data_IF_323763763706
#
_entry.id   IF_323763763706
#
_cell.length_a   1.000
_cell.length_b   1.000
_cell.length_c   1.000
_cell.angle_alpha   90.00
_cell.angle_beta   90.00
_cell.angle_gamma   90.00
#
_symmetry.space_group_name_H-M   'P 1'
#
loop_
_entity.id
_entity.type
_entity.pdbx_description
1 polymer ?
#
# COMPACT_ATOMS: atom_id res chain seq x y z
N UNK A 1 6.77 17.46 -32.34
CA UNK A 1 6.41 17.12 -30.77
C UNK A 1 6.17 18.62 -30.57
N UNK A 2 4.67 19.01 -30.24
CA UNK A 2 4.82 20.75 -29.79
C UNK A 2 4.51 20.66 -28.54
N UNK A 3 5.31 21.89 -28.31
CA UNK A 3 6.32 21.96 -26.88
C UNK A 3 4.44 22.66 -26.37
N UNK A 4 3.94 22.11 -25.40
CA UNK A 4 2.75 22.81 -24.73
C UNK A 4 3.11 23.83 -23.72
N UNK A 5 3.16 25.01 -23.68
CA UNK A 5 3.72 26.39 -23.51
C UNK A 5 2.19 26.71 -22.67
N UNK A 6 2.55 25.59 -21.31
CA UNK A 6 1.53 26.48 -20.79
C UNK A 6 1.04 27.86 -20.21
N UNK A 7 0.25 28.91 -20.95
CA UNK A 7 0.01 30.02 -20.29
C UNK A 7 0.06 30.58 -18.77
N UNK A 8 0.03 29.38 -17.66
CA UNK A 8 -0.57 29.39 -16.40
C UNK A 8 0.86 29.68 -15.75
N UNK A 9 1.77 28.96 -16.42
CA UNK A 9 3.13 28.92 -16.20
C UNK A 9 4.15 30.59 -15.45
N UNK A 10 3.05 31.57 -16.25
CA UNK A 10 3.81 32.78 -15.93
C UNK A 10 3.53 33.99 -15.08
N UNK A 11 2.47 33.31 -14.16
CA UNK A 11 2.05 33.53 -12.88
C UNK A 11 2.54 33.35 -11.83
N UNK A 12 3.12 32.19 -11.70
CA UNK A 12 3.58 31.75 -9.86
C UNK A 12 4.28 32.42 -9.80
N UNK A 13 3.91 33.07 -7.81
CA UNK A 13 4.75 33.37 -6.85
C UNK A 13 6.01 32.72 -6.80
N UNK A 14 7.22 33.06 -6.98
CA UNK A 14 8.38 32.53 -6.81
C UNK A 14 8.69 31.64 -5.31
N UNK A 15 8.59 29.84 -5.33
CA UNK A 15 8.71 29.45 -4.31
C UNK A 15 9.75 29.46 -3.63
N UNK A 16 10.76 29.51 -2.61
CA UNK A 16 12.06 28.51 -2.14
C UNK A 16 13.10 29.48 -2.84
N UNK A 17 14.48 29.42 -2.61
CA UNK A 17 15.60 29.80 -2.79
C UNK A 17 16.47 29.60 -4.37
N UNK A 18 16.17 27.84 -4.63
CA UNK A 18 17.15 27.74 -5.98
C UNK A 18 15.81 27.50 -7.15
N UNK A 19 16.92 27.68 -8.16
CA UNK A 19 16.56 27.46 -9.34
C UNK A 19 15.38 26.46 -9.50
N UNK A 20 14.56 26.46 -10.51
CA UNK A 20 13.71 25.57 -10.87
C UNK A 20 14.08 24.63 -11.89
N UNK A 21 13.97 23.16 -12.59
CA UNK A 21 14.43 22.60 -13.76
C UNK A 21 13.87 23.16 -14.83
N UNK A 22 14.22 22.87 -15.87
CA UNK A 22 13.54 23.73 -17.20
C UNK A 22 12.15 23.39 -17.28
N UNK A 23 11.69 22.10 -17.02
CA UNK A 23 9.68 21.29 -16.88
C UNK A 23 8.94 21.97 -15.74
N UNK A 24 10.12 22.30 -14.56
CA UNK A 24 9.34 22.65 -13.39
C UNK A 24 8.47 21.97 -12.73
N UNK A 25 9.07 20.39 -13.39
CA UNK A 25 8.15 18.90 -12.67
C UNK A 25 8.75 18.01 -12.13
N UNK A 26 8.49 17.25 -11.49
CA UNK A 26 8.95 16.07 -10.99
C UNK A 26 10.03 15.21 -12.38
N UNK A 27 9.52 15.18 -13.67
CA UNK A 27 9.92 14.61 -15.16
C UNK A 27 11.56 15.55 -15.12
N UNK A 28 11.39 16.87 -14.11
CA UNK A 28 13.26 17.05 -14.27
C UNK A 28 14.33 16.10 -14.16
N UNK A 29 13.55 15.03 -13.09
CA UNK A 29 14.60 14.37 -12.80
C UNK A 29 14.83 12.60 -14.02
N UNK A 30 15.90 13.01 -14.05
CA UNK A 30 16.35 12.35 -15.82
C UNK A 30 16.23 10.37 -15.47
N UNK A 31 15.39 10.38 -16.26
CA UNK A 31 14.60 8.86 -16.34
C UNK A 31 13.35 8.87 -16.03
N UNK A 32 12.85 9.98 -15.23
CA UNK A 32 11.26 9.79 -14.50
C UNK A 32 10.55 9.94 -15.32
N UNK A 33 9.24 9.64 -15.27
CA UNK A 33 8.25 9.60 -16.20
C UNK A 33 7.05 9.64 -15.98
N UNK A 34 5.84 10.41 -16.17
CA UNK A 34 4.72 10.05 -15.55
C UNK A 34 3.35 10.27 -16.32
N UNK A 35 2.39 9.40 -16.12
CA UNK A 35 1.34 9.43 -16.81
C UNK A 35 -0.08 9.28 -16.19
N UNK A 36 -1.58 9.75 -17.03
CA UNK A 36 -2.37 10.24 -16.08
C UNK A 36 -3.50 9.76 -17.27
N UNK A 37 -4.83 9.24 -16.77
CA UNK A 37 -5.73 8.62 -17.49
C UNK A 37 -6.88 9.33 -16.32
N UNK A 38 -7.77 10.28 -17.10
CA UNK A 38 -8.87 11.03 -16.52
C UNK A 38 -9.91 10.46 -17.24
N UNK A 39 -11.10 10.32 -16.24
CA UNK A 39 -11.85 9.74 -16.71
C UNK A 39 -13.43 10.42 -16.33
N UNK A 40 -14.06 10.40 -17.69
CA UNK A 40 -14.73 12.05 -16.94
C UNK A 40 -16.06 11.06 -18.17
N UNK A 41 -17.19 10.24 -17.14
CA UNK A 41 -18.59 10.02 -17.69
C UNK A 41 -19.76 10.42 -16.64
N UNK A 42 -20.97 10.85 -18.16
CA UNK A 42 -21.82 12.08 -17.79
C UNK A 42 -21.48 12.43 -16.73
N UNK A 43 -22.69 12.90 -15.75
CA UNK A 43 -22.60 13.50 -14.71
C UNK A 43 -21.83 13.05 -13.04
N UNK A 44 -21.71 11.88 -12.84
CA UNK A 44 -21.27 11.24 -11.72
C UNK A 44 -19.97 11.05 -11.52
N UNK A 45 -19.33 10.82 -13.19
CA UNK A 45 -17.74 9.83 -12.86
C UNK A 45 -17.16 11.16 -13.20
N UNK A 46 -16.23 11.01 -11.94
CA UNK A 46 -14.89 12.38 -12.44
C UNK A 46 -13.84 11.43 -11.43
N UNK A 47 -12.85 10.65 -12.21
CA UNK A 47 -11.74 9.92 -11.73
C UNK A 47 -10.94 9.45 -12.51
N UNK A 48 -9.92 9.22 -12.00
CA UNK A 48 -8.97 8.65 -12.65
C UNK A 48 -7.38 7.81 -12.26
N UNK A 49 -6.40 7.63 -12.48
CA UNK A 49 -5.36 7.62 -12.27
C UNK A 49 -4.39 8.56 -12.51
N UNK A 50 -2.82 8.15 -12.04
CA UNK A 50 -1.78 8.94 -12.58
C UNK A 50 -0.73 8.09 -11.81
N UNK A 51 0.11 7.39 -12.34
CA UNK A 51 1.67 6.29 -12.47
C UNK A 51 2.89 7.39 -12.54
N UNK A 52 3.60 7.60 -11.70
CA UNK A 52 4.99 7.68 -11.88
C UNK A 52 6.09 6.42 -12.22
N UNK A 53 6.23 6.46 -12.91
CA UNK A 53 7.43 5.84 -13.47
C UNK A 53 9.01 6.39 -12.71
N UNK A 54 9.67 5.64 -11.92
CA UNK A 54 10.93 5.89 -11.23
C UNK A 54 11.83 6.05 -12.54
N UNK A 55 11.73 4.87 -13.77
CA UNK A 55 12.47 5.13 -14.91
C UNK A 55 12.10 3.98 -15.48
N UNK A 56 12.89 4.41 -16.95
CA UNK A 56 12.36 3.30 -18.08
C UNK A 56 12.82 2.11 -18.40
N UNK A 57 13.85 1.39 -17.41
CA UNK A 57 13.61 0.55 -16.90
C UNK A 57 13.34 -1.23 -17.08
N UNK A 58 13.53 -1.75 -16.44
CA UNK A 58 12.95 -3.27 -15.63
C UNK A 58 13.31 -3.08 -13.95
N UNK A 59 12.16 -3.03 -13.56
CA UNK A 59 12.35 -1.94 -12.32
C UNK A 59 12.15 -3.44 -10.81
N UNK A 60 12.36 -4.82 -11.25
CA UNK A 60 12.63 -5.64 -10.28
C UNK A 60 13.76 -5.89 -10.83
N UNK A 61 14.69 -5.84 -11.66
CA UNK A 61 15.73 -5.97 -11.67
C UNK A 61 16.81 -4.83 -11.34
N UNK A 62 16.48 -3.22 -11.66
CA UNK A 62 17.03 -2.42 -10.69
C UNK A 62 16.06 -1.43 -10.20
N UNK A 63 15.96 -1.43 -9.03
CA UNK A 63 15.00 -1.11 -7.78
C UNK A 63 15.60 -0.04 -7.22
N UNK A 64 14.29 0.70 -7.23
CA UNK A 64 14.60 2.25 -6.33
C UNK A 64 14.91 2.48 -4.98
N UNK A 65 16.36 3.25 -4.38
CA UNK A 65 15.99 3.45 -3.03
C UNK A 65 15.04 4.42 -3.01
N UNK A 66 14.24 3.89 -1.89
CA UNK A 66 12.81 4.75 -1.38
C UNK A 66 12.60 4.66 0.01
N UNK A 67 12.03 5.81 0.42
CA UNK A 67 11.85 6.10 2.03
C UNK A 67 10.30 6.65 2.08
N UNK A 68 9.72 6.36 3.08
CA UNK A 68 8.06 6.74 3.74
C UNK A 68 7.97 7.77 4.68
N UNK A 69 7.69 8.42 4.68
CA UNK A 69 7.16 9.38 5.50
C UNK A 69 5.60 9.51 6.27
N UNK A 70 4.94 9.28 6.55
CA UNK A 70 3.49 9.11 7.36
C UNK A 70 3.29 10.64 8.19
N UNK A 71 2.57 11.50 7.77
CA UNK A 71 2.02 12.64 8.46
C UNK A 71 0.60 12.43 9.24
N UNK A 72 -0.39 12.12 8.67
CA UNK A 72 -1.75 11.32 9.13
C UNK A 72 -1.51 10.70 8.43
N UNK A 73 -2.19 8.98 8.99
CA UNK A 73 -2.58 7.98 8.41
C UNK A 73 -4.06 7.92 8.09
N UNK A 74 -5.22 8.95 7.95
CA UNK A 74 -6.43 8.52 7.16
C UNK A 74 -6.14 8.55 5.86
N UNK A 75 -5.12 7.59 4.81
CA UNK A 75 -4.89 7.32 3.98
C UNK A 75 -4.95 6.01 3.54
N UNK A 76 -4.93 4.93 2.02
CA UNK A 76 -4.77 3.85 1.53
C UNK A 76 -3.58 3.60 1.07
N UNK A 77 -2.34 2.86 1.47
CA UNK A 77 -1.31 3.32 0.82
C UNK A 77 -0.81 1.83 1.08
N UNK A 78 -0.39 1.22 -0.22
CA UNK A 78 -0.13 -0.69 -0.46
C UNK A 78 1.53 -0.12 -0.63
N UNK A 79 2.21 -1.32 -0.22
CA UNK A 79 3.89 -1.10 -0.27
C UNK A 79 4.56 -0.32 1.19
N UNK A 80 4.10 -0.25 2.14
CA UNK A 80 4.28 0.17 3.01
C UNK A 80 5.76 -0.81 3.83
N UNK A 81 5.03 -1.70 3.99
CA UNK A 81 6.20 -2.75 4.57
C UNK A 81 7.47 -3.23 3.99
N UNK A 82 7.42 -3.15 2.36
CA UNK A 82 8.20 -3.18 1.69
C UNK A 82 9.16 -1.95 1.57
N UNK A 83 9.04 -0.82 1.80
CA UNK A 83 9.42 0.43 1.80
C UNK A 83 10.17 0.21 2.98
N UNK A 84 9.68 0.01 4.53
CA UNK A 84 10.50 -0.17 5.55
C UNK A 84 11.29 -1.21 6.17
N UNK A 85 10.68 -2.30 4.81
CA UNK A 85 12.22 -3.74 5.44
C UNK A 85 13.46 -3.46 4.20
N UNK A 86 13.03 -3.19 3.35
CA UNK A 86 13.75 -3.52 1.66
C UNK A 86 14.28 -1.78 1.46
N UNK A 87 14.18 -1.01 2.00
CA UNK A 87 14.03 0.35 2.01
C UNK A 87 14.28 0.98 0.36
N UNK A 88 13.22 0.01 -0.49
CA UNK A 88 13.30 0.15 -2.28
C UNK A 88 12.13 0.12 -2.66
N UNK A 89 11.50 0.20 -4.06
CA UNK A 89 10.47 0.02 -4.51
C UNK A 89 10.95 -0.92 -6.06
N UNK A 90 10.22 -1.43 -6.86
CA UNK A 90 9.96 -2.59 -7.71
C UNK A 90 8.81 -2.31 -8.76
N UNK A 91 8.01 -1.25 -8.64
CA UNK A 91 6.55 -1.31 -9.60
C UNK A 91 6.76 0.36 -9.68
N UNK A 92 5.86 0.72 -10.51
CA UNK A 92 5.52 2.22 -10.48
C UNK A 92 4.78 2.37 -9.72
N UNK A 93 4.57 3.99 -8.94
CA UNK A 93 3.61 4.67 -7.97
C UNK A 93 2.47 4.93 -8.58
N UNK A 94 1.57 4.32 -8.57
CA UNK A 94 0.27 4.46 -8.74
C UNK A 94 -0.53 5.51 -7.82
N UNK A 95 -0.90 6.56 -8.08
CA UNK A 95 -2.25 7.36 -7.34
C UNK A 95 -3.30 7.58 -7.74
N UNK A 96 -4.21 7.00 -7.48
CA UNK A 96 -5.72 6.92 -7.56
C UNK A 96 -6.68 7.45 -6.49
N UNK A 97 -7.87 8.08 -6.65
CA UNK A 97 -8.51 7.86 -5.71
C UNK A 97 -9.37 7.04 -5.27
N UNK A 98 -9.81 7.09 -3.84
CA UNK A 98 -10.69 5.98 -3.09
C UNK A 98 -11.85 6.37 -3.74
N UNK A 99 -12.87 5.03 -4.36
CA UNK A 99 -13.81 5.01 -4.64
C UNK A 99 -14.69 4.32 -3.48
N UNK A 100 -14.89 5.28 -2.29
CA UNK A 100 -16.04 4.82 -1.53
C UNK A 100 -17.37 5.33 -2.16
N UNK A 101 -18.17 4.28 -2.73
CA UNK A 101 -19.49 4.07 -2.52
C UNK A 101 -20.03 4.68 -0.93
N UNK A 102 -20.33 6.08 -0.48
CA UNK A 102 -21.04 6.28 0.67
C UNK A 102 -21.85 5.19 0.89
N UNK A 103 -21.85 4.26 2.11
CA UNK A 103 -22.99 3.43 2.15
C UNK A 103 -23.86 4.11 2.96
N UNK A 104 -25.63 3.84 2.34
CA UNK A 104 -26.41 4.78 2.76
C UNK A 104 -26.78 4.62 4.13
N UNK A 105 -25.59 3.84 4.87
CA UNK A 105 -25.83 4.23 6.48
C UNK A 105 -24.13 3.25 6.85
N UNK A 106 -23.35 4.83 6.93
CA UNK A 106 -22.14 4.51 7.48
C UNK A 106 -22.20 3.89 8.94
N UNK A 107 -21.59 2.75 8.99
CA UNK A 107 -21.80 2.14 10.28
C UNK A 107 -20.23 3.21 11.15
N UNK A 108 -20.71 3.47 12.10
CA UNK A 108 -19.58 4.12 13.46
C UNK A 108 -18.96 3.33 14.12
N UNK A 109 -17.95 3.99 14.80
CA UNK A 109 -17.13 3.24 15.22
C UNK A 109 -17.82 2.44 16.77
N UNK A 110 -18.53 3.05 16.86
CA UNK A 110 -19.02 2.05 18.31
C UNK A 110 -20.68 0.89 17.55
N UNK A 111 -20.86 0.70 16.75
CA UNK A 111 -21.61 -0.23 15.84
C UNK A 111 -20.38 -0.91 14.79
N UNK A 112 -19.45 -0.42 14.63
CA UNK A 112 -18.37 -1.35 14.15
C UNK A 112 -17.41 -2.20 15.47
N UNK A 113 -17.68 -1.72 16.92
CA UNK A 113 -17.20 -2.48 17.79
C UNK A 113 -17.30 -3.53 18.24
N UNK A 114 -18.97 -4.03 18.26
CA UNK A 114 -19.47 -5.55 18.26
C UNK A 114 -18.71 -6.52 17.45
N UNK A 115 -18.91 -6.15 16.44
CA UNK A 115 -18.43 -6.84 15.15
C UNK A 115 -16.98 -7.08 15.39
N UNK A 116 -16.20 -6.43 15.57
CA UNK A 116 -14.58 -6.51 15.85
C UNK A 116 -14.54 -7.78 16.91
N UNK A 117 -15.01 -7.45 18.30
CA UNK A 117 -15.26 -8.38 19.24
C UNK A 117 -15.79 -9.41 18.77
N UNK A 118 -16.54 -9.62 18.15
CA UNK A 118 -17.19 -10.41 17.71
C UNK A 118 -16.55 -11.76 16.67
N UNK A 119 -15.02 -11.12 15.58
CA UNK A 119 -14.00 -11.80 14.84
C UNK A 119 -13.56 -12.14 16.14
N UNK A 120 -12.84 -11.63 16.96
CA UNK A 120 -11.68 -12.01 18.04
C UNK A 120 -12.13 -13.14 18.98
N UNK A 121 -13.54 -12.81 19.04
CA UNK A 121 -13.87 -13.97 19.87
C UNK A 121 -14.47 -15.43 19.47
N UNK A 122 -14.41 -15.40 18.16
CA UNK A 122 -14.42 -16.62 17.25
C UNK A 122 -12.88 -17.06 16.55
N UNK A 123 -12.27 -15.71 16.76
CA UNK A 123 -10.69 -16.48 16.47
C UNK A 123 -10.65 -17.10 17.51
N UNK A 124 -10.68 -16.66 18.88
CA UNK A 124 -9.99 -17.63 20.07
C UNK A 124 -10.70 -18.07 20.16
N UNK A 125 -11.75 -19.30 19.93
CA UNK A 125 -12.52 -20.27 20.22
C UNK A 125 -12.12 -20.99 18.80
N UNK A 126 -12.18 -20.95 17.72
CA UNK A 126 -11.41 -21.29 16.83
C UNK A 126 -10.09 -21.80 17.19
N UNK A 127 -9.24 -21.35 17.72
CA UNK A 127 -7.60 -21.75 18.33
C UNK A 127 -7.85 -22.40 19.28
N UNK A 128 -8.56 -22.37 20.21
CA UNK A 128 -8.70 -23.23 20.95
C UNK A 128 -9.48 -24.32 21.08
N UNK A 129 -10.73 -24.66 20.23
CA UNK A 129 -10.79 -25.56 19.73
C UNK A 129 -9.87 -26.41 18.58
N UNK A 130 -9.04 -25.95 17.83
CA UNK A 130 -8.53 -26.57 17.21
C UNK A 130 -7.29 -27.03 17.83
N UNK A 131 -6.65 -26.30 19.18
CA UNK A 131 -6.07 -26.60 19.94
C UNK A 131 -6.67 -28.18 21.26
N UNK A 132 -7.66 -28.16 21.40
CA UNK A 132 -8.41 -28.81 22.05
C UNK A 132 -8.57 -30.15 21.69
N UNK A 133 -8.73 -30.29 19.98
CA UNK A 133 -8.52 -31.40 19.33
C UNK A 133 -7.61 -32.08 18.69
N UNK A 134 -6.75 -31.09 18.40
CA UNK A 134 -5.19 -31.67 18.39
C UNK A 134 -5.05 -33.32 18.94
N UNK A 135 -4.69 -34.02 18.09
CA UNK A 135 -3.69 -34.82 18.38
C UNK A 135 -2.21 -35.35 18.37
N UNK A 136 -1.48 -35.81 19.45
CA UNK A 136 -0.24 -36.27 19.45
C UNK A 136 0.18 -36.19 18.04
N UNK A 137 1.85 -36.37 17.60
CA UNK A 137 1.78 -36.10 16.19
C UNK A 137 3.46 -36.42 16.26
N UNK A 138 3.93 -37.08 15.43
CA UNK A 138 5.52 -37.39 15.12
C UNK A 138 5.75 -36.37 14.02
N UNK A 139 6.80 -35.90 13.99
CA UNK A 139 7.20 -35.08 13.38
C UNK A 139 9.19 -35.37 12.99
N UNK A 140 9.65 -34.27 12.52
CA UNK A 140 11.21 -33.91 11.95
C UNK A 140 12.10 -33.32 12.98
N UNK A 141 12.45 -32.94 13.52
CA UNK A 141 13.78 -31.83 14.10
C UNK A 141 14.95 -31.55 13.11
N UNK A 142 14.31 -30.62 12.28
CA UNK A 142 15.33 -30.22 11.01
C UNK A 142 16.94 -29.84 11.90
N UNK A 143 17.09 -29.25 13.36
CA UNK A 143 17.74 -28.22 13.40
C UNK A 143 18.41 -29.94 14.42
N UNK A 144 18.03 -30.78 14.97
CA UNK A 144 18.80 -32.10 15.44
C UNK A 144 18.29 -33.27 14.31
N UNK A 145 18.31 -33.17 13.60
CA UNK A 145 18.19 -33.87 12.05
C UNK A 145 17.77 -35.39 12.94
N UNK A 146 16.44 -35.31 13.62
CA UNK A 146 15.95 -36.67 14.64
C UNK A 146 14.56 -36.44 14.26
N UNK A 147 13.88 -37.83 14.59
CA UNK A 147 12.44 -37.37 14.55
C UNK A 147 11.86 -37.13 16.22
N UNK A 148 10.61 -36.25 15.98
CA UNK A 148 10.19 -35.19 17.23
C UNK A 148 9.00 -35.50 17.46
N UNK A 149 8.50 -35.45 18.56
CA UNK A 149 7.12 -35.82 19.38
C UNK A 149 6.42 -34.97 19.93
N UNK A 150 5.47 -34.18 19.09
CA UNK A 150 4.57 -33.27 19.95
C UNK A 150 3.06 -33.30 20.46
N UNK A 151 3.39 -33.12 21.60
CA UNK A 151 2.10 -33.62 22.32
C UNK A 151 0.76 -32.94 21.98
N UNK A 152 -0.24 -33.43 22.01
CA UNK A 152 -1.75 -32.43 22.15
C UNK A 152 -1.28 -31.77 23.63
N UNK A 153 -1.99 -30.54 23.36
CA UNK A 153 -2.45 -30.03 24.67
C UNK A 153 -3.50 -31.19 25.69
N UNK A 154 -3.19 -31.29 26.72
CA UNK A 154 -4.03 -31.82 28.01
C UNK A 154 -4.60 -30.77 28.87
N UNK A 155 -5.83 -30.57 28.99
CA UNK A 155 -6.31 -29.72 29.73
C UNK A 155 -6.44 -30.46 31.33
N UNK A 156 -6.44 -30.33 32.41
CA UNK A 156 -6.20 -31.24 33.30
C UNK A 156 -7.15 -30.94 34.34
#
# INVERSE_FOLDING_TARGET
MAAMTDPAASALTRVGRFARGALNAIADVAGVAVGHCTLIEGDRTRTGATAILPHGGNLLARKVPTGLAVLNGFGKFVGATQIRELGQIETPIPLAFSTQRAPTHPLDNDAMSPLFEAAIDTAEEATLNSMLHAAPMTGFDAARSAPSQVDALRLR
#
